data_IF_319063888604
#
_entry.id   IF_319063888604
#
_cell.length_a   1.000
_cell.length_b   1.000
_cell.length_c   1.000
_cell.angle_alpha   90.00
_cell.angle_beta   90.00
_cell.angle_gamma   90.00
#
_symmetry.space_group_name_H-M   'P 1'
#
loop_
_entity.id
_entity.type
_entity.pdbx_description
1 polymer ?
#
# COMPACT_ATOMS: atom_id res chain seq x y z
N UNK A 1 -41.04 30.48 -8.44
CA UNK A 1 -40.31 30.32 -9.61
C UNK A 1 -38.81 30.30 -9.68
N UNK A 2 -38.46 31.46 -9.03
CA UNK A 2 -36.89 31.79 -8.97
C UNK A 2 -36.51 30.55 -7.98
N UNK A 3 -36.83 30.10 -6.94
CA UNK A 3 -36.29 29.11 -6.24
C UNK A 3 -36.16 27.56 -6.44
N UNK A 4 -36.51 27.15 -7.45
CA UNK A 4 -36.52 25.73 -8.11
C UNK A 4 -36.14 26.42 -9.86
N UNK A 5 -35.48 27.26 -9.95
CA UNK A 5 -34.22 27.15 -11.28
C UNK A 5 -33.04 26.68 -10.24
N UNK A 6 -32.64 27.86 -9.27
CA UNK A 6 -31.51 27.44 -8.10
C UNK A 6 -31.31 26.58 -7.75
N UNK A 7 -32.11 25.22 -7.38
CA UNK A 7 -31.92 23.87 -7.24
C UNK A 7 -31.37 23.30 -8.48
N UNK A 8 -31.94 23.18 -9.42
CA UNK A 8 -31.63 22.61 -11.01
C UNK A 8 -30.09 23.08 -11.14
N UNK A 9 -29.79 24.19 -11.22
CA UNK A 9 -28.13 24.89 -11.15
C UNK A 9 -28.09 24.02 -10.63
N UNK A 10 -28.19 23.71 -8.69
CA UNK A 10 -27.23 22.92 -8.22
C UNK A 10 -26.94 21.88 -8.46
N UNK A 11 -27.87 21.26 -8.97
CA UNK A 11 -27.91 19.84 -9.27
C UNK A 11 -27.03 19.91 -10.14
N UNK A 12 -26.99 20.71 -11.25
CA UNK A 12 -26.31 20.57 -12.73
C UNK A 12 -24.60 20.52 -12.49
N UNK A 13 -24.84 21.39 -11.66
CA UNK A 13 -23.01 21.68 -11.08
C UNK A 13 -22.86 20.54 -9.88
N UNK A 14 -23.31 19.88 -9.51
CA UNK A 14 -23.04 18.87 -9.18
C UNK A 14 -22.79 17.81 -9.63
N UNK A 15 -23.64 17.61 -10.62
CA UNK A 15 -23.54 16.68 -11.75
C UNK A 15 -22.08 16.84 -12.59
N UNK A 16 -22.15 18.04 -13.00
CA UNK A 16 -21.12 18.34 -14.45
C UNK A 16 -19.53 18.62 -13.38
N UNK A 17 -19.61 18.40 -12.02
CA UNK A 17 -18.41 18.75 -10.77
C UNK A 17 -17.98 17.03 -10.75
N UNK A 18 -19.03 16.23 -10.54
CA UNK A 18 -18.71 15.01 -10.53
C UNK A 18 -18.25 14.24 -12.27
N UNK A 19 -19.06 14.41 -12.76
CA UNK A 19 -18.48 13.84 -14.45
C UNK A 19 -17.18 14.55 -14.50
N UNK A 20 -16.40 15.77 -14.31
CA UNK A 20 -14.84 16.15 -14.40
C UNK A 20 -14.07 15.51 -13.58
N UNK A 21 -14.40 15.14 -12.36
CA UNK A 21 -13.78 14.62 -11.51
C UNK A 21 -13.66 13.21 -11.66
N UNK A 22 -14.44 12.27 -12.61
CA UNK A 22 -14.28 11.11 -12.83
C UNK A 22 -13.77 10.94 -14.52
N UNK A 23 -13.80 11.78 -15.10
CA UNK A 23 -13.03 11.97 -16.30
C UNK A 23 -11.83 12.02 -15.76
N UNK A 24 -11.83 12.97 -15.03
CA UNK A 24 -9.73 13.30 -14.80
C UNK A 24 -9.24 12.15 -13.94
N UNK A 25 -9.59 10.78 -12.84
CA UNK A 25 -9.86 9.97 -12.99
C UNK A 25 -9.13 8.69 -13.52
N UNK A 26 -10.53 8.58 -14.69
CA UNK A 26 -10.37 7.42 -15.91
C UNK A 26 -9.42 7.99 -16.53
N UNK A 27 -9.03 9.18 -16.80
CA UNK A 27 -7.90 9.97 -18.20
C UNK A 27 -6.32 9.26 -17.57
N UNK A 28 -6.31 8.95 -16.16
CA UNK A 28 -5.36 8.84 -15.14
C UNK A 28 -4.80 7.52 -15.29
N UNK A 29 -5.42 7.00 -15.61
CA UNK A 29 -5.57 5.10 -15.71
C UNK A 29 -5.75 4.82 -13.93
N UNK A 30 -6.18 5.87 -12.90
CA UNK A 30 -6.30 5.42 -11.37
C UNK A 30 -7.55 4.93 -11.17
N UNK A 31 -8.15 4.36 -10.68
CA UNK A 31 -9.52 3.65 -10.51
C UNK A 31 -9.26 2.90 -8.57
N UNK A 32 -8.50 3.60 -8.06
CA UNK A 32 -8.76 2.81 -6.61
C UNK A 32 -10.00 3.40 -5.43
N UNK A 33 -10.45 2.33 -5.30
CA UNK A 33 -11.62 2.03 -4.41
C UNK A 33 -12.08 3.44 -3.77
N UNK A 34 -10.91 3.62 -2.46
CA UNK A 34 -10.82 4.34 -1.64
C UNK A 34 -11.01 5.52 -2.03
N UNK A 35 -10.92 5.95 -3.28
CA UNK A 35 -10.77 7.30 -4.77
C UNK A 35 -12.28 7.34 -4.68
N UNK A 36 -13.04 6.55 -5.00
CA UNK A 36 -14.60 6.55 -5.51
C UNK A 36 -15.14 6.10 -4.04
N UNK A 37 -14.84 5.22 -3.17
CA UNK A 37 -16.06 5.52 -1.66
C UNK A 37 -15.92 6.98 -1.40
N UNK A 38 -14.69 7.66 -1.55
CA UNK A 38 -14.67 9.20 -0.43
C UNK A 38 -15.34 9.72 -1.68
N UNK A 39 -15.42 10.11 -2.77
CA UNK A 39 -16.31 10.77 -3.79
C UNK A 39 -17.49 10.76 -3.38
N UNK A 40 -17.99 9.22 -3.73
CA UNK A 40 -19.85 8.97 -3.79
C UNK A 40 -19.77 9.64 -1.85
N UNK A 41 -19.43 9.75 -0.72
CA UNK A 41 -19.76 10.36 0.49
C UNK A 41 -19.70 11.17 0.16
N UNK A 42 -18.73 12.17 -0.10
CA UNK A 42 -18.70 13.84 -0.76
C UNK A 42 -19.88 14.05 -1.35
N UNK A 43 -20.51 13.41 -2.40
CA UNK A 43 -21.52 13.56 -3.81
C UNK A 43 -23.09 13.30 -2.70
N UNK A 44 -23.22 12.09 -1.61
CA UNK A 44 -24.20 12.31 -0.87
C UNK A 44 -24.37 13.26 0.54
N UNK A 45 -23.25 13.54 1.35
CA UNK A 45 -23.50 14.63 2.03
C UNK A 45 -24.18 15.87 1.44
N UNK A 46 -23.50 16.35 0.24
CA UNK A 46 -24.07 17.37 -1.00
C UNK A 46 -25.83 17.33 -0.81
N UNK A 47 -25.29 16.31 -1.29
CA UNK A 47 -27.30 15.66 -1.96
C UNK A 47 -28.13 15.92 -0.59
N UNK A 48 -27.77 15.76 0.09
CA UNK A 48 -28.40 15.42 1.87
C UNK A 48 -28.68 17.05 2.14
N UNK A 49 -27.66 17.64 2.30
CA UNK A 49 -27.52 19.14 2.68
C UNK A 49 -28.37 20.03 1.71
N UNK A 50 -28.07 19.78 0.34
CA UNK A 50 -29.12 20.38 -0.26
C UNK A 50 -30.44 20.01 -0.46
N UNK A 51 -31.20 18.64 0.15
CA UNK A 51 -32.11 18.39 0.59
C UNK A 51 -32.51 19.06 1.81
N UNK A 52 -31.85 19.09 2.66
CA UNK A 52 -31.84 19.61 4.37
C UNK A 52 -32.67 20.97 4.40
N UNK A 53 -31.77 21.76 3.43
CA UNK A 53 -32.17 23.10 2.88
C UNK A 53 -33.43 23.42 2.46
N UNK A 54 -34.10 22.22 1.87
CA UNK A 54 -35.72 22.52 1.38
C UNK A 54 -36.69 22.19 2.32
N UNK A 55 -36.40 22.17 3.54
CA UNK A 55 -37.49 21.34 4.63
C UNK A 55 -38.91 21.60 4.49
N UNK A 56 -39.27 22.44 3.33
CA UNK A 56 -40.73 22.82 3.00
C UNK A 56 -41.16 21.90 2.26
N UNK A 57 -40.26 21.12 1.41
CA UNK A 57 -40.63 20.08 0.49
C UNK A 57 -40.52 18.55 1.15
N UNK A 58 -39.77 18.09 1.90
CA UNK A 58 -39.83 17.31 2.91
C UNK A 58 -41.24 17.37 3.50
N UNK A 59 -41.63 18.32 4.43
CA UNK A 59 -42.98 18.60 5.25
C UNK A 59 -44.39 18.18 4.37
N UNK A 60 -43.81 18.28 2.87
CA UNK A 60 -45.16 17.92 2.06
C UNK A 60 -45.55 17.23 1.49
N UNK A 61 -44.59 15.63 1.41
CA UNK A 61 -44.47 14.95 1.05
C UNK A 61 -43.74 13.77 1.61
N UNK A 62 -44.19 13.97 3.03
CA UNK A 62 -43.53 12.72 4.21
C UNK A 62 -44.06 10.96 3.70
N UNK A 63 -45.27 10.69 2.54
CA UNK A 63 -45.21 9.78 2.37
C UNK A 63 -44.13 9.27 1.07
N UNK A 64 -44.22 9.75 0.29
CA UNK A 64 -43.03 9.69 -0.51
C UNK A 64 -41.64 9.22 -0.37
N UNK A 65 -41.06 10.51 0.55
CA UNK A 65 -39.80 10.49 1.33
C UNK A 65 -39.87 8.96 2.16
N UNK A 66 -40.66 8.84 3.14
CA UNK A 66 -40.47 7.51 3.96
C UNK A 66 -40.66 6.51 2.85
N UNK A 67 -41.50 6.29 1.96
CA UNK A 67 -41.36 5.14 0.58
C UNK A 67 -39.99 5.20 0.35
N UNK A 68 -39.44 6.35 -0.16
CA UNK A 68 -37.98 6.54 -0.59
C UNK A 68 -36.86 6.13 0.40
N UNK A 69 -36.87 6.23 1.84
CA UNK A 69 -36.21 5.72 2.55
C UNK A 69 -35.77 4.28 2.43
N UNK A 70 -37.33 3.81 2.87
CA UNK A 70 -37.92 2.36 3.30
C UNK A 70 -37.08 1.83 1.62
N UNK A 71 -37.06 1.98 0.49
CA UNK A 71 -36.91 1.55 -0.54
C UNK A 71 -34.92 1.32 -0.39
N UNK A 72 -34.52 2.38 -0.09
CA UNK A 72 -33.02 2.74 -0.07
C UNK A 72 -33.10 1.50 0.80
N UNK A 73 -33.09 1.21 2.42
CA UNK A 73 -32.95 0.40 3.26
C UNK A 73 -32.59 -0.69 2.97
N UNK A 74 -33.91 -1.18 1.95
CA UNK A 74 -34.30 -2.66 1.38
C UNK A 74 -32.88 -2.88 0.68
N UNK A 75 -32.87 -1.83 -0.36
CA UNK A 75 -31.40 -1.61 -1.71
C UNK A 75 -30.18 -2.44 -0.78
N UNK A 76 -30.54 -1.41 0.26
CA UNK A 76 -28.90 -1.35 1.52
C UNK A 76 -28.97 -2.81 2.49
N UNK A 77 -29.86 -3.11 2.41
CA UNK A 77 -30.19 -4.68 3.20
C UNK A 77 -29.84 -6.12 2.18
N UNK A 78 -30.28 -5.53 1.05
CA UNK A 78 -30.05 -6.75 -0.08
C UNK A 78 -28.39 -6.89 -0.61
N UNK A 79 -27.64 -5.34 -0.56
CA UNK A 79 -26.18 -5.43 -0.66
C UNK A 79 -25.30 -5.99 0.40
N UNK A 80 -26.08 -5.85 1.83
CA UNK A 80 -25.18 -6.43 3.23
C UNK A 80 -24.97 -7.66 3.06
N UNK A 81 -25.70 -8.78 2.63
CA UNK A 81 -25.50 -10.10 2.55
C UNK A 81 -23.45 -10.40 1.83
N UNK A 82 -24.15 -9.53 0.68
CA UNK A 82 -22.69 -9.62 -0.11
C UNK A 82 -21.07 -9.33 0.11
N UNK A 83 -21.78 -7.87 0.79
CA UNK A 83 -20.79 -7.55 1.44
C UNK A 83 -20.21 -8.24 2.84
N UNK A 84 -21.04 -8.17 3.34
CA UNK A 84 -20.24 -9.33 4.59
C UNK A 84 -19.92 -10.82 4.03
N UNK A 85 -19.90 -11.33 3.48
CA UNK A 85 -19.71 -12.70 2.56
C UNK A 85 -17.85 -12.64 2.15
N UNK A 86 -17.42 -10.88 1.41
CA UNK A 86 -16.38 -10.65 0.85
C UNK A 86 -15.67 -9.58 2.16
N UNK A 87 -16.25 -9.60 2.96
CA UNK A 87 -15.65 -8.93 4.21
C UNK A 87 -14.80 -10.09 4.92
N UNK A 88 -15.78 -11.27 4.73
CA UNK A 88 -14.95 -12.50 5.30
C UNK A 88 -14.14 -13.30 4.71
N UNK A 89 -14.19 -13.35 3.48
CA UNK A 89 -13.32 -13.79 2.53
C UNK A 89 -11.88 -12.80 2.71
N UNK A 90 -11.99 -11.59 2.55
CA UNK A 90 -10.97 -11.15 2.67
C UNK A 90 -10.21 -11.29 4.42
N UNK A 91 -10.60 -10.95 5.57
CA UNK A 91 -10.48 -11.40 6.46
C UNK A 91 -9.67 -12.91 6.50
N UNK A 92 -10.51 -14.10 6.30
CA UNK A 92 -9.59 -15.50 6.00
C UNK A 92 -8.19 -15.02 5.25
N UNK A 93 -7.99 -14.38 4.31
CA UNK A 93 -6.97 -14.01 3.38
C UNK A 93 -5.57 -13.23 4.42
N UNK A 94 -6.20 -12.46 5.08
CA UNK A 94 -5.57 -11.29 5.69
C UNK A 94 -4.80 -12.14 7.16
N UNK A 95 -6.09 -13.09 7.53
CA UNK A 95 -5.35 -13.66 8.84
C UNK A 95 -4.39 -14.36 8.17
N UNK A 96 -4.11 -15.28 6.98
CA UNK A 96 -2.59 -15.89 6.80
C UNK A 96 -1.67 -15.09 6.29
N UNK A 97 -2.01 -14.16 5.65
CA UNK A 97 -0.66 -12.79 5.60
C UNK A 97 -0.31 -12.39 6.55
N UNK A 98 -0.87 -12.07 7.83
CA UNK A 98 -0.57 -11.46 9.39
C UNK A 98 -0.13 -12.45 9.97
N UNK A 99 0.21 -13.62 9.72
CA UNK A 99 0.41 -14.83 10.61
C UNK A 99 2.08 -14.96 9.95
N UNK A 100 2.04 -14.71 8.35
CA UNK A 100 3.36 -14.73 8.05
C UNK A 100 4.24 -13.19 8.46
N UNK A 101 3.68 -12.22 8.38
CA UNK A 101 4.36 -11.18 8.88
C UNK A 101 4.59 -11.53 10.53
N UNK A 102 3.70 -11.88 11.47
CA UNK A 102 3.90 -12.53 12.64
C UNK A 102 5.41 -13.62 13.01
N UNK A 103 5.61 -13.97 11.85
CA UNK A 103 6.35 -15.06 12.03
C UNK A 103 7.59 -13.97 11.53
N UNK A 104 8.17 -13.62 10.28
CA UNK A 104 9.05 -12.30 10.04
C UNK A 104 9.45 -11.25 11.49
N UNK A 105 8.21 -10.98 11.76
CA UNK A 105 8.64 -10.49 13.37
C UNK A 105 9.31 -10.92 14.57
N UNK A 106 8.52 -12.15 14.63
CA UNK A 106 9.49 -13.09 15.79
C UNK A 106 10.59 -13.36 15.43
N UNK A 107 10.48 -13.82 13.83
CA UNK A 107 12.52 -14.37 13.64
C UNK A 107 13.20 -13.46 13.50
N UNK A 108 12.79 -11.78 13.40
CA UNK A 108 13.90 -10.97 13.44
C UNK A 108 14.17 -10.70 14.88
N UNK A 109 13.30 -10.28 15.83
CA UNK A 109 13.39 -9.94 16.78
C UNK A 109 14.52 -11.48 18.05
N UNK A 110 14.02 -12.22 17.37
CA UNK A 110 15.09 -13.55 17.66
C UNK A 110 16.56 -13.29 17.66
N UNK A 111 16.80 -12.33 16.71
CA UNK A 111 18.23 -12.04 15.80
C UNK A 111 18.51 -10.64 16.50
N UNK A 112 18.16 -10.24 17.10
CA UNK A 112 18.72 -8.79 17.29
C UNK A 112 19.90 -8.05 17.25
N UNK A 113 20.96 -8.66 16.54
CA UNK A 113 22.30 -8.08 15.86
C UNK A 113 22.45 -8.03 14.77
N UNK A 114 21.70 -8.49 14.19
CA UNK A 114 21.20 -8.54 12.61
C UNK A 114 20.53 -7.42 11.92
N UNK A 115 19.99 -6.91 10.78
CA UNK A 115 19.23 -6.12 10.33
C UNK A 115 18.57 -6.62 9.08
N UNK A 116 17.40 -6.78 9.09
CA UNK A 116 16.89 -7.44 7.82
C UNK A 116 15.97 -6.38 7.02
N UNK A 117 16.16 -6.22 5.56
CA UNK A 117 15.21 -5.44 4.78
C UNK A 117 14.88 -6.56 4.16
N UNK A 118 12.94 -6.40 4.03
CA UNK A 118 11.84 -6.98 3.55
C UNK A 118 11.90 -6.31 2.50
N UNK A 119 11.64 -7.00 1.40
CA UNK A 119 10.93 -6.72 -0.12
C UNK A 119 9.77 -6.22 -0.04
N UNK A 120 9.30 -4.73 -0.88
CA UNK A 120 8.53 -4.24 -0.83
C UNK A 120 7.28 -4.81 -1.28
N UNK A 121 7.28 -5.32 -2.38
CA UNK A 121 6.50 -6.32 -3.11
C UNK A 121 5.76 -7.61 -2.22
N UNK A 122 7.04 -8.41 -1.90
CA UNK A 122 6.52 -9.43 -0.62
C UNK A 122 5.96 -8.82 0.23
N UNK A 123 6.02 -7.59 0.87
CA UNK A 123 5.34 -7.46 2.41
C UNK A 123 4.00 -6.12 2.15
N UNK A 124 3.81 -5.88 1.11
CA UNK A 124 2.86 -5.31 0.91
C UNK A 124 0.92 -5.61 0.78
N UNK A 125 1.01 -6.75 1.37
CA UNK A 125 -0.41 -7.28 1.24
C UNK A 125 -0.24 -7.32 3.29
N UNK A 126 0.77 -6.82 3.73
CA UNK A 126 0.69 -6.74 5.74
C UNK A 126 -0.27 -5.58 5.82
N UNK A 127 -1.11 -5.77 6.65
CA UNK A 127 -2.20 -5.42 7.07
C UNK A 127 -2.01 -5.18 8.80
N UNK A 128 -1.89 -4.40 9.60
CA UNK A 128 -1.23 -4.15 11.14
C UNK A 128 -3.04 -3.46 11.74
N UNK A 129 -3.48 -4.20 13.05
CA UNK A 129 -4.69 -3.89 13.23
C UNK A 129 -4.20 -2.14 14.33
N UNK A 130 -5.20 -1.61 13.53
CA UNK A 130 -5.05 -0.11 13.75
C UNK A 130 -4.66 0.80 15.12
N UNK A 131 -4.86 -0.24 16.00
CA UNK A 131 -5.00 -0.17 17.43
C UNK A 131 -4.52 -1.65 18.20
N UNK A 132 -3.23 -1.71 17.18
CA UNK A 132 -2.32 -3.01 17.65
C UNK A 132 -1.63 -1.96 18.37
N UNK A 133 -0.98 -2.51 19.46
CA UNK A 133 0.41 -1.97 20.35
C UNK A 133 1.35 -2.13 19.25
N UNK A 134 1.90 -0.66 18.89
CA UNK A 134 2.94 -0.55 18.50
C UNK A 134 4.05 -1.27 19.05
N UNK A 135 4.87 -1.98 18.01
CA UNK A 135 6.47 -2.74 18.73
C UNK A 135 7.29 -1.68 18.76
N UNK A 136 8.47 -2.30 19.04
CA UNK A 136 9.77 -1.47 19.19
C UNK A 136 9.98 -0.22 17.97
N UNK A 137 10.33 0.73 18.35
CA UNK A 137 10.33 2.23 17.42
C UNK A 137 11.57 1.67 16.66
N UNK A 138 12.32 0.52 16.95
CA UNK A 138 14.04 0.64 16.03
C UNK A 138 13.40 -1.07 16.22
N UNK A 139 13.06 -1.27 15.41
CA UNK A 139 13.08 -2.90 15.06
C UNK A 139 13.78 -3.25 14.06
N UNK A 140 14.57 -4.51 14.15
CA UNK A 140 15.90 -4.51 13.51
C UNK A 140 14.99 -4.93 12.17
N UNK A 141 14.66 -4.32 11.50
CA UNK A 141 13.70 -4.58 10.19
C UNK A 141 13.15 -3.46 9.79
N UNK A 142 12.96 -3.56 8.40
CA UNK A 142 12.11 -2.53 7.75
C UNK A 142 12.53 -2.85 6.11
N UNK A 143 11.21 -1.91 4.89
CA UNK A 143 10.87 -2.65 4.06
C UNK A 143 12.05 -2.06 2.99
N UNK A 144 13.10 -2.33 2.27
CA UNK A 144 13.51 -1.80 1.21
C UNK A 144 12.85 -1.19 0.24
N UNK A 145 13.35 0.26 0.39
CA UNK A 145 12.50 1.18 -0.95
C UNK A 145 11.48 1.90 -0.76
N UNK A 146 10.54 1.73 -1.27
CA UNK A 146 8.92 2.49 -1.05
C UNK A 146 8.99 3.96 -0.56
N UNK A 147 7.68 4.50 -0.02
CA UNK A 147 7.65 6.12 0.31
C UNK A 147 8.53 6.05 1.78
N UNK A 148 8.35 5.36 2.77
CA UNK A 148 9.00 5.25 3.79
C UNK A 148 10.48 5.38 3.89
N UNK A 149 10.86 4.82 3.27
CA UNK A 149 12.49 5.15 3.01
C UNK A 149 13.36 6.64 2.64
N UNK A 150 12.69 7.03 2.14
CA UNK A 150 12.75 8.61 2.28
C UNK A 150 12.83 9.71 3.45
N UNK A 151 11.77 8.78 5.01
CA UNK A 151 11.49 9.11 5.80
C UNK A 151 12.60 10.11 6.89
N UNK A 152 12.76 11.18 7.08
CA UNK A 152 13.85 11.10 8.53
C UNK A 152 13.48 9.87 9.45
N UNK A 153 12.57 9.87 9.96
CA UNK A 153 12.38 8.29 10.67
C UNK A 153 13.02 6.74 10.09
N UNK A 154 12.87 7.23 8.86
CA UNK A 154 13.83 5.58 8.39
C UNK A 154 14.77 5.44 8.91
N UNK A 155 15.73 6.94 8.14
CA UNK A 155 17.03 7.11 8.77
C UNK A 155 17.78 7.26 9.84
N UNK A 156 16.69 7.45 10.88
CA UNK A 156 17.21 7.31 12.15
C UNK A 156 17.06 5.97 13.23
N UNK A 157 16.10 5.10 12.21
CA UNK A 157 16.00 3.83 12.42
C UNK A 157 17.19 3.13 11.94
N UNK A 158 17.52 3.09 11.03
CA UNK A 158 18.73 2.22 10.22
C UNK A 158 19.98 3.00 11.01
N UNK A 159 20.53 4.22 11.02
CA UNK A 159 21.30 4.46 11.56
C UNK A 159 21.37 3.29 12.82
N UNK A 160 20.66 3.31 13.84
CA UNK A 160 21.46 2.65 14.96
C UNK A 160 21.75 1.48 15.05
N UNK A 161 21.13 0.60 13.71
CA UNK A 161 22.08 -0.01 13.23
C UNK A 161 23.53 0.12 12.62
N UNK A 162 23.94 1.23 12.61
CA UNK A 162 25.33 1.85 11.89
C UNK A 162 25.04 1.83 10.32
N UNK A 163 23.91 1.76 9.80
CA UNK A 163 23.29 1.59 8.34
C UNK A 163 23.44 2.94 7.97
N UNK A 164 23.84 3.33 6.76
CA UNK A 164 23.46 4.87 6.03
C UNK A 164 22.98 5.20 4.92
N UNK A 165 23.52 3.41 4.07
CA UNK A 165 22.28 3.48 2.76
C UNK A 165 22.18 1.54 2.49
N UNK A 166 20.87 1.24 2.53
CA UNK A 166 20.50 0.07 2.33
C UNK A 166 21.35 -0.29 1.17
N UNK A 167 21.32 -0.49 0.00
CA UNK A 167 22.04 -1.24 -0.87
C UNK A 167 23.48 -1.49 -0.40
N UNK A 168 24.17 -0.59 0.27
CA UNK A 168 25.72 -0.67 0.18
C UNK A 168 25.49 -1.35 1.52
N UNK A 169 25.04 -1.34 2.46
CA UNK A 169 24.90 -2.10 3.98
C UNK A 169 24.49 -3.57 3.58
N UNK A 170 23.81 -3.78 2.70
CA UNK A 170 23.47 -5.37 1.88
C UNK A 170 24.09 -5.95 1.26
N UNK A 171 25.35 -4.66 0.89
CA UNK A 171 26.50 -5.78 0.29
C UNK A 171 27.95 -6.01 1.12
N UNK A 172 27.84 -5.01 2.31
CA UNK A 172 29.64 -4.70 2.96
C UNK A 172 28.73 -5.45 3.97
N UNK A 173 27.82 -5.64 4.70
CA UNK A 173 27.96 -5.91 6.16
C UNK A 173 27.44 -7.33 6.14
N UNK A 174 27.84 -8.17 7.13
CA UNK A 174 27.70 -9.23 7.43
C UNK A 174 26.54 -10.08 8.01
N UNK A 175 25.71 -8.74 8.68
CA UNK A 175 25.00 -8.60 9.58
C UNK A 175 23.53 -8.28 8.43
N UNK A 176 23.69 -7.92 7.56
CA UNK A 176 22.64 -7.09 6.92
C UNK A 176 21.83 -8.37 5.80
N UNK A 177 20.74 -8.54 5.83
CA UNK A 177 19.90 -9.84 4.93
C UNK A 177 19.11 -8.96 4.39
N UNK A 178 18.35 -10.03 3.60
CA UNK A 178 16.66 -9.35 2.72
C UNK A 178 16.19 -10.60 3.24
N UNK A 179 14.72 -10.16 3.06
CA UNK A 179 13.30 -11.19 3.94
C UNK A 179 12.66 -11.21 2.35
N UNK A 180 12.55 -12.79 1.68
CA UNK A 180 11.61 -12.10 0.46
C UNK A 180 10.59 -13.24 0.62
N UNK A 181 9.23 -13.25 -0.18
CA UNK A 181 8.40 -13.87 -0.40
C UNK A 181 9.03 -15.39 -1.53
N UNK A 182 8.87 -16.72 -0.93
CA UNK A 182 9.35 -17.30 -1.93
C UNK A 182 8.85 -17.73 -3.20
N UNK A 183 7.63 -17.10 -3.23
CA UNK A 183 6.64 -16.76 -4.72
C UNK A 183 7.01 -15.97 -5.68
N UNK A 184 7.83 -14.65 -5.04
CA UNK A 184 8.30 -13.63 -5.66
C UNK A 184 9.88 -14.03 -6.45
N UNK A 185 10.04 -14.88 -7.29
CA UNK A 185 10.89 -15.37 -7.90
C UNK A 185 12.06 -14.32 -8.69
N UNK A 186 11.09 -13.36 -9.20
CA UNK A 186 11.95 -12.13 -9.76
C UNK A 186 12.46 -11.39 -8.93
N UNK A 187 12.15 -11.17 -7.47
CA UNK A 187 12.61 -10.24 -6.31
C UNK A 187 13.87 -9.75 -6.62
N UNK A 188 15.08 -10.18 -7.43
CA UNK A 188 16.37 -10.02 -6.81
C UNK A 188 16.88 -10.04 -8.39
N UNK A 189 16.17 -9.63 -9.55
CA UNK A 189 16.69 -8.69 -10.75
C UNK A 189 16.84 -7.65 -10.89
N UNK A 190 16.04 -6.74 -10.45
CA UNK A 190 16.03 -5.70 -9.70
C UNK A 190 17.27 -5.26 -9.05
N UNK A 191 17.79 -6.11 -8.37
CA UNK A 191 18.67 -5.82 -7.32
C UNK A 191 19.94 -6.10 -7.94
N UNK A 192 20.11 -7.35 -8.57
CA UNK A 192 21.42 -7.83 -9.52
C UNK A 192 21.66 -6.77 -10.61
N UNK A 193 20.73 -6.33 -11.31
CA UNK A 193 20.99 -5.47 -12.18
C UNK A 193 21.08 -4.11 -11.65
N UNK A 194 20.84 -4.03 -10.68
CA UNK A 194 21.59 -2.57 -9.72
C UNK A 194 22.42 -2.36 -9.49
N UNK A 195 23.58 -3.45 -8.93
CA UNK A 195 24.53 -3.63 -8.79
C UNK A 195 25.73 -4.03 -10.14
N UNK A 196 24.86 -4.14 -11.03
CA UNK A 196 25.70 -4.40 -12.24
C UNK A 196 25.75 -3.25 -13.04
N UNK A 197 24.91 -2.51 -13.01
CA UNK A 197 25.38 -0.58 -13.52
C UNK A 197 26.05 -0.37 -12.67
N UNK A 198 26.28 -0.38 -11.50
CA UNK A 198 27.69 -0.11 -10.54
C UNK A 198 29.02 -0.86 -10.50
N UNK A 199 29.14 -1.49 -12.04
CA UNK A 199 30.20 -2.54 -11.91
C UNK A 199 30.45 -3.43 -11.04
N UNK A 200 29.21 -3.77 -9.95
CA UNK A 200 29.52 -5.12 -9.19
C UNK A 200 28.69 -6.16 -9.66
N UNK A 201 29.42 -7.37 -9.10
CA UNK A 201 28.93 -8.40 -10.00
C UNK A 201 28.72 -9.49 -8.53
N UNK A 202 27.28 -9.24 -8.32
CA UNK A 202 27.05 -10.00 -6.91
C UNK A 202 25.85 -11.71 -7.19
N UNK A 203 26.05 -12.07 -6.00
CA UNK A 203 25.17 -13.57 -5.94
C UNK A 203 24.43 -13.86 -4.33
N UNK A 204 23.10 -13.70 -4.98
CA UNK A 204 22.25 -14.03 -4.13
C UNK A 204 22.61 -15.64 -3.24
N UNK A 205 22.42 -15.66 -2.22
CA UNK A 205 22.55 -16.66 -1.25
C UNK A 205 21.29 -16.82 -0.41
N UNK A 206 20.81 -17.98 -0.10
CA UNK A 206 19.83 -18.11 0.60
C UNK A 206 20.05 -18.23 1.95
N UNK A 207 20.28 -17.95 3.23
CA UNK A 207 20.66 -18.04 4.22
C UNK A 207 19.81 -18.96 5.35
N UNK A 208 18.43 -18.37 4.99
CA UNK A 208 17.53 -19.46 6.15
C UNK A 208 16.60 -19.16 5.62
N UNK A 209 15.35 -20.33 6.11
CA UNK A 209 13.54 -20.09 6.00
C UNK A 209 13.32 -19.48 7.34
N UNK A 210 12.51 -18.45 7.15
CA UNK A 210 11.15 -18.11 7.97
C UNK A 210 9.97 -19.50 8.48
N UNK A 211 9.90 -19.62 7.09
CA UNK A 211 8.21 -20.65 7.38
C UNK A 211 8.40 -20.89 5.38
N UNK A 212 7.47 -21.61 4.96
CA UNK A 212 7.04 -22.10 3.86
C UNK A 212 6.96 -20.79 3.10
N UNK A 213 6.76 -19.95 3.46
CA UNK A 213 6.43 -18.33 2.12
C UNK A 213 7.51 -17.84 2.08
N UNK A 214 8.20 -17.63 3.32
CA UNK A 214 9.39 -16.46 3.28
C UNK A 214 10.41 -17.15 3.47
N UNK A 215 11.73 -16.83 2.87
CA UNK A 215 12.86 -16.88 3.11
C UNK A 215 14.10 -15.67 3.38
N UNK A 216 14.76 -15.97 3.97
CA UNK A 216 16.48 -15.09 4.28
C UNK A 216 17.41 -15.19 3.47
N UNK A 217 18.10 -13.93 2.90
CA UNK A 217 18.82 -13.86 1.79
C UNK A 217 20.24 -12.93 2.10
N UNK A 218 21.05 -13.24 1.94
CA UNK A 218 22.17 -12.87 1.80
C UNK A 218 23.09 -12.37 -0.14
N UNK A 219 23.79 -11.09 0.39
CA UNK A 219 23.87 -10.47 -1.09
C UNK A 219 25.58 -11.03 -1.10
N UNK A 220 26.31 -11.78 -1.80
CA UNK A 220 27.31 -11.67 -1.56
C UNK A 220 27.96 -11.15 -2.90
N UNK A 221 29.15 -10.10 -2.39
CA UNK A 221 29.95 -9.65 -3.98
C UNK A 221 30.76 -11.08 -4.38
N UNK A 222 30.78 -11.00 -5.85
CA UNK A 222 31.58 -12.26 -6.64
C UNK A 222 32.61 -11.51 -7.50
N UNK A 223 32.47 -10.26 -8.07
CA UNK A 223 33.88 -9.53 -8.50
C UNK A 223 33.35 -8.69 -8.77
N UNK A 224 34.25 -7.56 -9.77
CA UNK A 224 34.01 -6.38 -10.11
C UNK A 224 33.47 -6.68 -11.85
N UNK A 225 32.98 -5.90 -12.65
CA UNK A 225 32.93 -5.76 -13.55
C UNK A 225 34.04 -4.99 -14.55
N UNK A 226 35.05 -5.95 -15.17
CA UNK A 226 35.85 -5.25 -15.39
C UNK A 226 35.60 -3.94 -16.94
N UNK A 227 35.94 -2.57 -15.68
CA UNK A 227 35.69 -1.47 -16.91
C UNK A 227 36.16 -2.08 -18.41
N UNK A 228 35.53 -2.39 -19.27
CA UNK A 228 36.05 -2.23 -20.86
C UNK A 228 36.72 -0.91 -21.11
N UNK A 229 37.70 -0.64 -21.16
CA UNK A 229 38.83 -0.11 -21.62
C UNK A 229 38.10 1.07 -22.89
N UNK A 230 37.10 1.95 -22.67
CA UNK A 230 37.28 3.16 -23.25
C UNK A 230 38.12 3.66 -24.29
N UNK A 231 39.74 3.04 -24.01
CA UNK A 231 40.68 3.40 -24.37
C UNK A 231 40.69 3.00 -26.31
N UNK A 232 39.90 1.98 -26.82
CA UNK A 232 40.06 1.63 -28.21
C UNK A 232 38.92 2.63 -29.19
N UNK A 233 38.44 3.24 -28.90
CA UNK A 233 37.24 4.19 -29.95
C UNK A 233 38.59 5.06 -30.13
N UNK A 234 39.65 5.23 -30.18
CA UNK A 234 40.43 6.11 -30.53
C UNK A 234 41.89 6.12 -31.66
N UNK A 235 41.36 5.02 -32.68
CA UNK A 235 42.77 4.58 -33.36
C UNK A 235 41.58 4.85 -35.08
#
# INVERSE_FOLDING_TARGET
GVRSYAFLWQLALLAAGRTAVWMFILLRGRDPERITHSLYLVEFVLLAAMLLQRGSLVRRRKGVIRAMVILLAVMQAGSLGGSIRLVQEDQALRAQVNQDWQAIDRYCREREDNFYFEDVYSTVAFSQKIFAPSGNRYANYDILGGWMSKSPLYREKIAVYHIREADTALLDMENVYMVVSNEEADAFDWLTAHYAQKGILVQVQQSDSINDNYSVYQIVRIGEKESVNQADRMK
#
